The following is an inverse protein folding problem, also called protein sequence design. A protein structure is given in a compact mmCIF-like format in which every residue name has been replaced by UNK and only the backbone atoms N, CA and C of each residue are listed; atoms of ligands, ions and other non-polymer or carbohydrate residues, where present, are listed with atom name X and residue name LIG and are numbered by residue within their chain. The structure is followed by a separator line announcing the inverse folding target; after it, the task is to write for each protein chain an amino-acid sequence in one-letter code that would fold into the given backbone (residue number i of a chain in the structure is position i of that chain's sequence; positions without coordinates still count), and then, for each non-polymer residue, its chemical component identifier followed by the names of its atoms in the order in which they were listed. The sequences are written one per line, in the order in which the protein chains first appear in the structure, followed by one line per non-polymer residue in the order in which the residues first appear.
data_IF_149196499081
#
_entry.id   IF_149196499081
#
_cell.length_a   1.000
_cell.length_b   1.000
_cell.length_c   1.000
_cell.angle_alpha   90.00
_cell.angle_beta   90.00
_cell.angle_gamma   90.00
#
_symmetry.space_group_name_H-M   'P 1'
#
loop_
_entity.id
_entity.type
_entity.pdbx_description
1 polymer ?
#
# COMPACT_ATOMS: atom_id res chain seq x y z
N UNK A 1 19.22 36.21 -19.55
CA UNK A 1 19.38 35.10 -19.16
C UNK A 1 17.80 34.35 -19.22
N UNK A 2 17.77 34.02 -19.91
CA UNK A 2 16.36 33.44 -21.16
C UNK A 2 15.77 32.38 -19.92
N UNK A 3 14.94 33.52 -18.97
CA UNK A 3 14.15 32.42 -18.14
C UNK A 3 12.97 31.60 -18.89
N UNK A 4 13.17 30.68 -19.55
CA UNK A 4 12.73 29.77 -20.59
C UNK A 4 11.58 28.87 -19.73
N UNK A 5 10.33 29.66 -19.49
CA UNK A 5 9.43 28.98 -18.45
C UNK A 5 9.10 26.97 -19.27
N UNK A 6 10.28 26.40 -19.09
CA UNK A 6 10.51 24.64 -18.91
C UNK A 6 9.29 23.85 -18.79
N UNK A 7 8.47 24.39 -18.22
CA UNK A 7 6.94 23.81 -17.96
C UNK A 7 6.18 24.15 -19.45
N UNK A 8 6.27 24.80 -19.97
CA UNK A 8 5.62 25.75 -21.27
C UNK A 8 6.05 24.57 -22.71
N UNK A 9 7.76 24.54 -22.27
CA UNK A 9 8.50 23.40 -23.24
C UNK A 9 8.28 22.22 -23.41
N UNK A 10 7.96 21.62 -21.64
CA UNK A 10 7.96 20.16 -21.62
C UNK A 10 6.12 20.20 -22.30
N UNK A 11 5.60 20.51 -21.70
CA UNK A 11 4.26 20.56 -22.16
C UNK A 11 4.08 20.15 -23.41
N UNK A 12 4.64 21.36 -24.43
CA UNK A 12 4.20 21.33 -26.07
C UNK A 12 5.28 19.90 -26.18
N UNK A 13 6.21 19.41 -25.48
CA UNK A 13 6.73 18.38 -25.96
C UNK A 13 6.37 17.02 -25.63
N UNK A 14 5.46 17.76 -24.76
CA UNK A 14 4.50 16.15 -24.10
C UNK A 14 3.14 15.69 -24.88
N UNK A 15 2.83 16.96 -25.26
CA UNK A 15 1.71 16.81 -26.03
C UNK A 15 1.88 16.58 -27.88
N UNK A 16 3.25 17.01 -28.61
CA UNK A 16 3.95 16.62 -29.45
C UNK A 16 3.70 14.55 -29.44
N UNK A 17 4.84 14.46 -28.38
CA UNK A 17 4.81 13.18 -27.71
C UNK A 17 3.31 12.33 -28.23
N UNK A 18 2.34 12.76 -27.36
CA UNK A 18 1.28 12.32 -27.31
C UNK A 18 0.08 12.22 -29.08
N UNK A 19 0.32 12.99 -29.51
CA UNK A 19 -0.51 13.30 -30.94
C UNK A 19 0.52 12.85 -31.84
N UNK A 20 1.88 12.85 -32.25
CA UNK A 20 2.29 12.03 -33.09
C UNK A 20 3.39 10.93 -32.49
N UNK A 21 4.02 10.87 -31.35
CA UNK A 21 5.08 9.49 -30.79
C UNK A 21 4.06 8.05 -30.77
N UNK A 22 3.05 8.11 -29.44
CA UNK A 22 2.56 7.21 -29.30
C UNK A 22 1.55 6.45 -30.11
N UNK A 23 0.84 7.33 -30.87
CA UNK A 23 0.32 6.40 -32.43
C UNK A 23 1.26 5.26 -33.31
N UNK A 24 2.26 6.00 -33.30
CA UNK A 24 3.45 5.67 -34.19
C UNK A 24 3.96 4.23 -33.45
N UNK A 25 3.28 3.68 -31.75
CA UNK A 25 4.57 3.03 -31.40
C UNK A 25 5.67 3.58 -30.97
N UNK A 26 6.12 4.75 -31.24
CA UNK A 26 7.00 5.41 -30.48
C UNK A 26 6.85 5.73 -28.67
N UNK A 27 7.44 4.89 -28.48
CA UNK A 27 7.34 5.01 -26.71
C UNK A 27 8.45 5.59 -26.18
N UNK A 28 9.18 6.19 -26.91
CA UNK A 28 10.67 6.77 -26.11
C UNK A 28 9.69 7.84 -25.50
N UNK A 29 9.21 7.95 -23.95
CA UNK A 29 9.29 8.98 -23.37
C UNK A 29 10.43 10.17 -23.05
N UNK A 30 11.42 9.04 -22.58
CA UNK A 30 12.72 10.57 -22.03
C UNK A 30 12.76 11.49 -23.30
N UNK A 31 12.65 11.50 -24.31
CA UNK A 31 12.65 12.58 -25.21
C UNK A 31 12.26 13.98 -24.86
N UNK A 32 11.10 14.04 -24.02
CA UNK A 32 10.35 14.86 -23.44
C UNK A 32 11.32 15.83 -22.67
N UNK A 33 12.13 14.96 -21.87
CA UNK A 33 12.69 15.43 -20.49
C UNK A 33 13.86 15.55 -20.57
N UNK A 34 14.89 14.83 -21.67
CA UNK A 34 16.07 14.65 -21.99
C UNK A 34 16.59 16.28 -22.79
N UNK A 35 15.82 16.98 -22.64
CA UNK A 35 15.60 18.42 -23.30
C UNK A 35 15.80 19.40 -21.87
N UNK A 36 15.87 18.96 -21.09
CA UNK A 36 15.65 19.77 -19.71
C UNK A 36 17.48 20.12 -19.38
N UNK A 37 17.19 21.36 -18.82
CA UNK A 37 19.01 21.19 -19.00
C UNK A 37 19.51 20.27 -17.52
N UNK A 38 19.28 20.78 -16.74
CA UNK A 38 19.37 20.77 -15.29
C UNK A 38 19.48 19.22 -14.85
N UNK A 39 20.65 18.77 -14.34
CA UNK A 39 20.55 17.33 -13.67
C UNK A 39 21.03 17.60 -12.00
N UNK A 40 20.74 16.39 -11.34
CA UNK A 40 21.03 16.15 -9.65
C UNK A 40 21.71 15.02 -10.47
N UNK A 41 22.70 14.89 -9.68
CA UNK A 41 23.55 13.44 -9.42
C UNK A 41 23.37 12.79 -10.89
N UNK A 42 23.38 13.84 -11.65
CA UNK A 42 23.25 13.27 -13.52
C UNK A 42 22.18 12.27 -14.27
N UNK A 43 21.08 12.97 -13.15
CA UNK A 43 20.09 12.33 -13.45
C UNK A 43 18.75 13.37 -13.70
N UNK A 44 18.05 13.09 -14.68
CA UNK A 44 16.33 14.21 -14.68
C UNK A 44 16.06 14.37 -13.26
N UNK A 45 15.53 15.65 -12.62
CA UNK A 45 15.34 15.96 -11.54
C UNK A 45 13.62 15.43 -11.14
N UNK A 46 12.99 14.44 -10.03
CA UNK A 46 12.16 13.78 -10.46
C UNK A 46 10.30 14.58 -10.24
N UNK A 47 10.93 15.88 -10.00
CA UNK A 47 10.39 17.12 -10.51
C UNK A 47 9.60 17.05 -12.04
N UNK A 48 10.76 17.12 -12.69
CA UNK A 48 9.93 17.04 -14.16
C UNK A 48 9.46 15.83 -14.71
N UNK A 49 9.82 14.57 -14.30
CA UNK A 49 9.16 13.46 -14.48
C UNK A 49 7.75 13.76 -14.01
N UNK A 50 7.66 13.87 -12.79
CA UNK A 50 6.49 14.16 -12.43
C UNK A 50 5.55 15.56 -13.20
N UNK A 51 6.32 16.37 -13.49
CA UNK A 51 5.33 17.55 -14.13
C UNK A 51 4.99 16.87 -15.91
N UNK A 52 6.15 16.18 -16.38
CA UNK A 52 5.68 15.23 -17.56
C UNK A 52 4.27 14.31 -17.35
N UNK A 53 5.00 13.56 -16.49
CA UNK A 53 3.19 12.34 -15.98
C UNK A 53 2.17 13.02 -15.61
N UNK A 54 2.03 13.87 -15.20
CA UNK A 54 0.80 14.72 -14.98
C UNK A 54 -0.09 15.39 -16.02
N UNK A 55 1.10 16.02 -17.09
CA UNK A 55 0.34 16.18 -18.45
C UNK A 55 0.17 15.19 -19.03
N UNK A 56 0.72 14.44 -19.35
CA UNK A 56 0.55 13.37 -20.55
C UNK A 56 -0.40 12.15 -19.78
N UNK A 57 -0.78 12.07 -18.49
CA UNK A 57 -2.15 11.42 -17.74
C UNK A 57 -3.54 12.18 -17.85
N UNK A 58 -3.23 13.62 -18.57
CA UNK A 58 -4.36 14.04 -18.77
C UNK A 58 -5.20 14.19 -19.78
N UNK A 59 -4.35 13.92 -20.77
CA UNK A 59 -4.59 13.82 -22.32
C UNK A 59 -4.80 12.47 -22.73
N UNK A 60 -4.02 11.07 -22.18
CA UNK A 60 -4.09 10.31 -21.74
C UNK A 60 -5.68 9.54 -21.44
N UNK A 61 -6.03 10.14 -20.37
CA UNK A 61 -7.31 10.09 -19.56
C UNK A 61 -8.44 9.80 -20.74
N UNK A 62 -9.13 10.36 -21.52
CA UNK A 62 -10.03 10.45 -22.56
C UNK A 62 -9.95 8.65 -23.16
N UNK A 63 -9.00 8.05 -23.25
CA UNK A 63 -8.92 7.09 -23.91
C UNK A 63 -7.92 5.79 -23.86
N UNK A 64 -7.40 5.82 -22.02
CA UNK A 64 -6.86 5.24 -21.82
C UNK A 64 -6.80 3.40 -21.79
N UNK A 65 -7.93 3.06 -22.45
CA UNK A 65 -7.62 2.03 -23.00
C UNK A 65 -7.48 1.49 -23.78
N UNK A 66 -6.65 2.58 -24.71
CA UNK A 66 -6.00 2.64 -26.27
C UNK A 66 -4.33 2.06 -26.26
N UNK A 67 -4.36 2.29 -24.50
CA UNK A 67 -2.75 2.47 -24.49
C UNK A 67 -1.57 1.33 -23.52
N UNK A 68 -2.65 -0.07 -23.52
CA UNK A 68 -1.77 -0.58 -22.69
C UNK A 68 -0.58 -1.10 -22.87
N UNK A 69 -0.36 -1.40 -24.22
CA UNK A 69 0.63 -1.48 -24.76
C UNK A 69 2.30 -0.62 -24.12
N UNK A 70 2.11 0.89 -23.99
CA UNK A 70 2.36 1.75 -23.39
C UNK A 70 2.70 1.44 -22.31
N UNK A 71 1.85 1.39 -21.35
CA UNK A 71 2.25 1.67 -19.73
C UNK A 71 2.89 -0.25 -19.33
N UNK A 72 2.75 -0.96 -20.49
CA UNK A 72 3.32 -1.91 -20.03
C UNK A 72 5.08 -1.49 -20.33
N UNK A 73 5.43 -1.19 -21.19
CA UNK A 73 6.25 -0.21 -22.09
C UNK A 73 7.48 0.69 -20.56
N UNK A 74 6.50 1.74 -20.45
CA UNK A 74 6.95 2.29 -18.84
C UNK A 74 7.46 1.30 -18.08
N UNK A 75 6.37 0.57 -18.07
CA UNK A 75 7.09 -0.67 -16.83
C UNK A 75 7.97 -1.67 -16.74
N UNK A 76 8.11 -1.91 -17.98
CA UNK A 76 9.25 -2.66 -18.26
C UNK A 76 10.57 -2.28 -18.99
N UNK A 77 10.31 -0.82 -19.19
CA UNK A 77 11.65 -0.06 -19.98
C UNK A 77 12.29 0.62 -19.34
N UNK A 78 11.06 1.38 -18.55
CA UNK A 78 11.73 2.76 -18.14
C UNK A 78 11.86 3.19 -16.76
N UNK A 79 12.05 1.94 -15.79
CA UNK A 79 12.21 1.70 -14.49
C UNK A 79 11.66 2.60 -13.77
N UNK A 80 12.50 3.39 -13.03
CA UNK A 80 11.54 4.31 -12.05
C UNK A 80 10.88 5.39 -12.34
N UNK A 81 11.14 6.08 -13.28
CA UNK A 81 10.94 7.14 -14.29
C UNK A 81 9.73 6.50 -15.17
N UNK A 82 9.41 5.62 -15.34
CA UNK A 82 8.17 4.82 -15.79
C UNK A 82 7.32 4.62 -15.01
N UNK A 83 7.55 3.81 -14.03
CA UNK A 83 6.55 3.75 -12.74
C UNK A 83 6.14 5.32 -11.97
N UNK A 84 6.81 6.13 -12.16
CA UNK A 84 6.63 7.45 -11.39
C UNK A 84 5.09 7.92 -12.85
N UNK A 85 5.32 7.70 -14.16
CA UNK A 85 4.73 8.01 -14.84
C UNK A 85 3.29 7.69 -15.11
N UNK A 86 3.28 5.99 -14.81
CA UNK A 86 1.84 5.45 -14.68
C UNK A 86 1.51 5.41 -14.08
N UNK A 87 2.12 5.71 -12.23
CA UNK A 87 1.20 5.63 -11.35
C UNK A 87 0.34 7.22 -11.73
N UNK A 88 0.91 8.21 -12.01
CA UNK A 88 -0.06 9.11 -12.67
C UNK A 88 -1.05 9.15 -13.79
N UNK A 89 -0.95 8.21 -14.83
CA UNK A 89 -1.55 8.00 -15.76
C UNK A 89 -3.19 6.96 -15.16
N UNK A 90 -2.39 6.26 -14.32
CA UNK A 90 -3.09 5.55 -13.77
C UNK A 90 -4.38 6.03 -12.49
N UNK A 91 -3.94 7.03 -12.06
CA UNK A 91 -4.23 8.07 -10.84
C UNK A 91 -5.56 8.73 -11.46
N UNK A 92 -5.66 8.91 -13.01
CA UNK A 92 -6.97 9.85 -13.57
C UNK A 92 -7.76 8.89 -14.28
N UNK A 93 -6.89 7.85 -14.87
CA UNK A 93 -7.98 6.86 -15.80
C UNK A 93 -8.75 5.68 -14.69
N UNK A 94 -8.22 5.06 -13.50
CA UNK A 94 -9.47 4.64 -12.57
C UNK A 94 -10.40 5.15 -12.14
N UNK A 95 -10.18 6.29 -11.87
CA UNK A 95 -11.81 7.62 -11.30
C UNK A 95 -12.46 7.07 -12.74
N UNK A 96 -12.16 6.66 -13.73
CA UNK A 96 -13.52 6.92 -14.66
C UNK A 96 -13.88 5.89 -15.01
N UNK A 97 -13.24 5.06 -14.80
CA UNK A 97 -13.53 3.24 -15.43
C UNK A 97 -12.80 2.47 -14.20
N UNK A 98 -13.03 2.99 -13.08
CA UNK A 98 -12.56 1.74 -12.13
C UNK A 98 -12.66 -0.09 -11.94
N UNK A 99 -13.69 -0.16 -12.13
CA UNK A 99 -13.52 -1.86 -12.29
C UNK A 99 -12.71 -2.38 -13.16
N UNK A 100 -12.50 -1.72 -14.44
CA UNK A 100 -11.47 -2.15 -15.96
C UNK A 100 -10.03 -2.07 -15.17
N UNK A 101 -9.81 -0.88 -14.12
CA UNK A 101 -8.49 -0.40 -14.05
C UNK A 101 -7.97 -1.05 -12.47
N UNK A 102 -9.38 -1.23 -12.17
CA UNK A 102 -8.67 -2.07 -10.30
C UNK A 102 -8.15 -3.53 -11.15
N UNK A 103 -8.62 -4.13 -12.14
CA UNK A 103 -8.17 -5.24 -12.42
C UNK A 103 -6.76 -5.52 -12.78
N UNK A 104 -6.59 -4.48 -13.76
CA UNK A 104 -5.71 -3.97 -14.66
C UNK A 104 -4.21 -3.71 -13.49
N UNK A 105 -4.99 -3.17 -12.20
CA UNK A 105 -3.10 -2.55 -11.45
C UNK A 105 -3.42 -4.17 -10.79
N UNK A 106 -4.18 -4.81 -10.14
CA UNK A 106 -4.21 -6.17 -9.48
C UNK A 106 -2.84 -6.94 -10.05
N UNK A 107 -3.16 -7.25 -11.76
CA UNK A 107 -1.97 -7.94 -12.33
C UNK A 107 -0.75 -7.40 -12.53
N UNK A 108 -0.70 -5.89 -12.41
CA UNK A 108 0.30 -5.51 -12.45
C UNK A 108 1.43 -5.38 -10.80
N UNK A 109 0.48 -5.12 -10.05
CA UNK A 109 0.98 -4.83 -8.48
C UNK A 109 1.52 -6.56 -7.83
N UNK A 110 0.56 -7.77 -8.28
CA UNK A 110 1.39 -8.71 -8.35
C UNK A 110 2.42 -9.32 -8.73
N UNK A 111 2.90 -8.73 -9.94
CA UNK A 111 3.84 -8.79 -10.59
C UNK A 111 5.23 -8.00 -10.35
N UNK A 112 5.14 -6.54 -9.14
CA UNK A 112 6.17 -5.69 -9.03
C UNK A 112 7.02 -6.12 -8.30
N UNK A 113 8.15 -6.43 -8.13
CA UNK A 113 9.46 -7.07 -7.69
C UNK A 113 10.10 -5.86 -6.46
N UNK A 114 9.66 -4.94 -6.58
CA UNK A 114 10.10 -4.01 -5.29
C UNK A 114 9.47 -3.13 -4.68
N UNK A 115 9.75 -3.00 -3.45
CA UNK A 115 8.35 -2.23 -2.73
C UNK A 115 8.32 -0.86 -2.92
N UNK A 116 9.29 0.36 -3.59
CA UNK A 116 9.05 1.50 -3.91
C UNK A 116 8.14 1.84 -5.03
N UNK A 117 8.30 0.94 -6.08
CA UNK A 117 7.39 1.25 -7.00
C UNK A 117 6.07 0.82 -6.57
N UNK A 118 5.60 -0.50 -5.71
CA UNK A 118 4.60 -1.23 -4.85
C UNK A 118 3.76 0.73 -4.28
N UNK A 119 4.25 0.87 -3.23
CA UNK A 119 3.68 1.67 -2.29
C UNK A 119 3.63 2.83 -3.51
N UNK A 120 4.54 3.53 -4.65
CA UNK A 120 4.08 4.54 -5.05
C UNK A 120 2.63 4.70 -6.10
N UNK A 121 2.95 2.94 -6.54
CA UNK A 121 1.19 2.74 -7.24
C UNK A 121 0.43 3.43 -7.01
N UNK A 122 0.32 2.27 -5.25
CA UNK A 122 -0.66 2.26 -4.50
C UNK A 122 -1.17 3.39 -3.72
N UNK A 123 -0.23 4.38 -3.65
CA UNK A 123 0.01 5.97 -2.80
C UNK A 123 -1.02 6.18 -4.08
N UNK A 124 -0.75 6.57 -5.20
CA UNK A 124 -1.07 7.63 -6.08
C UNK A 124 -2.06 7.78 -6.84
N UNK A 125 -2.46 5.86 -7.45
CA UNK A 125 -3.58 5.00 -8.27
C UNK A 125 -4.57 5.01 -7.25
N UNK A 126 -4.14 4.00 -6.38
CA UNK A 126 -5.21 2.90 -5.52
C UNK A 126 -5.81 4.02 -4.19
N UNK A 127 -5.11 4.58 -3.29
CA UNK A 127 -5.08 5.21 -2.28
C UNK A 127 -6.11 6.66 -2.28
N UNK A 128 -6.09 7.34 -3.65
CA UNK A 128 -7.15 8.00 -3.48
C UNK A 128 -8.66 7.88 -4.18
N UNK A 129 -8.88 6.81 -4.64
CA UNK A 129 -10.19 6.15 -4.85
C UNK A 129 -10.95 5.53 -3.88
N UNK A 130 -9.71 4.78 -2.93
CA UNK A 130 -10.52 4.02 -1.73
C UNK A 130 -10.76 5.09 -0.93
N UNK A 131 -9.48 6.07 -0.97
CA UNK A 131 -10.28 7.16 0.28
C UNK A 131 -11.68 7.61 0.18
N UNK A 132 -11.96 8.16 -1.11
CA UNK A 132 -12.79 8.45 -1.46
C UNK A 132 -14.00 8.24 -1.25
N UNK A 133 -14.29 6.61 -1.54
CA UNK A 133 -15.43 5.67 -1.34
C UNK A 133 -14.70 4.45 -0.36
N UNK A 134 -14.41 4.38 0.86
CA UNK A 134 -13.44 3.04 1.61
C UNK A 134 -14.83 1.91 1.53
N UNK A 135 -16.04 1.87 1.10
CA UNK A 135 -17.01 1.06 1.42
C UNK A 135 -17.08 -0.07 -0.10
N UNK A 136 -17.00 1.05 -1.06
CA UNK A 136 -17.12 0.24 -2.76
C UNK A 136 -15.34 -0.26 -2.96
N UNK A 137 -14.27 0.06 -1.89
CA UNK A 137 -13.25 -0.72 -2.84
C UNK A 137 -12.48 -1.57 -1.80
N UNK A 138 -12.65 -1.20 -0.61
CA UNK A 138 -11.87 -1.35 0.71
C UNK A 138 -11.69 -3.33 0.37
N UNK A 139 -12.52 -3.94 -0.02
CA UNK A 139 -12.98 -5.33 0.55
C UNK A 139 -12.13 -6.01 -0.92
N UNK A 140 -12.36 -5.22 -2.58
CA UNK A 140 -11.31 -5.41 -3.07
C UNK A 140 -9.68 -5.59 -2.81
N UNK A 141 -9.17 -4.59 -2.51
CA UNK A 141 -7.97 -4.31 -1.92
C UNK A 141 -7.60 -5.24 -1.02
N UNK A 142 -8.25 -5.36 -0.08
CA UNK A 142 -8.15 -6.28 1.05
C UNK A 142 -7.81 -7.40 0.53
N UNK A 143 -8.62 -8.27 -0.37
CA UNK A 143 -8.20 -9.44 -0.91
C UNK A 143 -7.26 -9.60 -1.74
N UNK A 144 -6.20 -8.85 -2.44
CA UNK A 144 -5.41 -8.42 -2.70
C UNK A 144 -4.35 -9.37 -2.11
N UNK A 145 -4.07 -9.12 -0.22
CA UNK A 145 -3.71 -9.85 0.43
C UNK A 145 -3.09 -11.41 -0.18
N UNK A 146 -4.57 -11.94 -0.45
CA UNK A 146 -4.11 -13.13 -0.60
C UNK A 146 -3.46 -13.52 -2.01
N UNK A 147 -3.19 -12.87 -2.93
CA UNK A 147 -1.86 -12.96 -3.86
C UNK A 147 -0.67 -12.97 -3.53
N UNK A 148 -0.50 -13.64 -2.20
CA UNK A 148 0.91 -13.31 -1.04
C UNK A 148 2.09 -12.66 -2.04
N UNK A 149 1.86 -11.77 -2.33
CA UNK A 149 3.22 -10.63 -2.63
C UNK A 149 3.16 -10.19 -1.73
N UNK A 150 4.33 -10.35 -1.34
CA UNK A 150 5.49 -9.53 0.37
C UNK A 150 5.22 -7.95 -0.12
N UNK A 151 5.10 -7.30 -0.95
CA UNK A 151 5.38 -5.95 -1.41
C UNK A 151 4.09 -5.49 -1.51
N UNK A 152 3.40 -5.90 -1.92
CA UNK A 152 1.91 -5.99 -2.21
C UNK A 152 1.23 -6.15 -0.89
N UNK A 153 1.29 -7.04 -0.10
CA UNK A 153 0.93 -7.00 1.27
C UNK A 153 1.37 -5.44 2.33
N UNK A 154 2.60 -5.12 2.18
CA UNK A 154 3.63 -4.78 2.97
C UNK A 154 2.45 -3.08 2.56
N UNK A 155 2.24 -2.63 1.31
CA UNK A 155 1.68 -1.09 0.45
C UNK A 155 0.43 -1.40 1.06
N UNK A 156 -0.39 -2.74 1.00
CA UNK A 156 -1.60 -2.51 1.44
C UNK A 156 -1.66 -2.15 2.75
N UNK A 157 -0.75 -2.81 3.93
CA UNK A 157 -1.04 -2.41 5.66
C UNK A 157 -0.77 -0.54 5.32
N UNK A 158 0.46 -0.22 4.89
CA UNK A 158 0.49 1.11 4.96
C UNK A 158 -0.43 2.11 4.54
N UNK A 159 -1.55 1.36 3.12
CA UNK A 159 -2.32 2.48 3.09
C UNK A 159 -3.75 2.06 3.90
N UNK A 160 -3.76 0.88 4.52
CA UNK A 160 -4.82 0.66 5.63
C UNK A 160 -4.80 1.67 7.22
N UNK A 161 -3.10 1.41 7.90
CA UNK A 161 -2.67 2.67 8.62
C UNK A 161 -3.31 3.90 8.32
N UNK A 162 -3.00 4.06 7.09
CA UNK A 162 -3.43 5.82 6.97
C UNK A 162 -5.08 5.40 6.55
N UNK A 163 -5.27 5.00 6.48
CA UNK A 163 -6.99 4.79 6.21
C UNK A 163 -7.33 5.18 8.15
N UNK A 164 -6.81 3.81 8.90
CA UNK A 164 -7.50 3.90 10.06
C UNK A 164 -7.12 5.45 10.69
N UNK A 165 -5.97 6.39 10.30
CA UNK A 165 -5.05 7.22 11.20
C UNK A 165 -6.57 8.26 10.49
N UNK A 166 -6.83 8.19 9.32
CA UNK A 166 -7.89 9.52 8.53
C UNK A 166 -9.17 9.18 9.15
N UNK A 167 -9.85 7.93 9.03
CA UNK A 167 -11.25 7.65 9.07
C UNK A 167 -11.53 6.47 10.08
N UNK A 168 -11.16 6.77 11.72
CA UNK A 168 -11.10 5.87 12.70
C UNK A 168 -12.52 5.01 12.80
N UNK A 169 -13.43 5.50 12.20
CA UNK A 169 -14.73 4.52 12.16
C UNK A 169 -14.36 3.19 11.22
N UNK A 170 -13.43 3.19 10.19
CA UNK A 170 -12.98 2.02 9.59
C UNK A 170 -12.59 1.03 10.44
N UNK A 171 -11.38 1.74 11.66
CA UNK A 171 -10.77 0.75 12.31
C UNK A 171 -11.51 -0.73 12.24
N UNK A 172 -12.68 -0.50 13.16
CA UNK A 172 -13.61 -1.95 13.11
C UNK A 172 -13.76 -2.70 11.51
N UNK A 173 -14.06 -2.26 10.58
CA UNK A 173 -14.43 -2.54 9.75
C UNK A 173 -13.01 -3.11 8.99
N UNK A 174 -11.94 -2.47 9.42
CA UNK A 174 -10.52 -3.40 8.33
C UNK A 174 -10.34 -4.60 9.38
N UNK A 175 -9.95 -4.32 11.09
CA UNK A 175 -10.10 -5.46 11.74
C UNK A 175 -10.81 -6.42 10.78
N UNK A 176 -12.35 -6.45 11.44
CA UNK A 176 -13.59 -7.49 10.97
C UNK A 176 -12.96 -8.36 9.62
N UNK A 177 -12.07 -7.92 8.71
CA UNK A 177 -12.42 -8.31 7.14
C UNK A 177 -10.69 -9.18 7.18
N UNK A 178 -9.87 -7.91 7.86
CA UNK A 178 -8.52 -8.93 8.12
C UNK A 178 -8.40 -10.23 9.04
N UNK A 179 -9.46 -10.26 10.27
CA UNK A 179 -9.58 -11.27 11.08
C UNK A 179 -10.52 -12.61 10.40
N UNK A 180 -10.74 -12.48 9.53
CA UNK A 180 -11.09 -13.65 8.95
C UNK A 180 -10.07 -14.76 8.17
N UNK A 181 -8.76 -14.10 7.85
CA UNK A 181 -7.69 -14.58 7.39
C UNK A 181 -6.72 -15.22 8.48
N UNK A 182 -7.28 -15.17 9.84
CA UNK A 182 -6.28 -15.32 11.31
C UNK A 182 -6.07 -16.94 11.24
N UNK A 183 -6.75 -17.55 10.58
CA UNK A 183 -7.17 -19.15 10.68
C UNK A 183 -5.72 -20.15 9.81
N UNK A 184 -5.51 -19.02 8.41
CA UNK A 184 -4.93 -19.27 7.96
C UNK A 184 -3.42 -18.86 7.65
N UNK A 185 -3.12 -17.66 8.48
CA UNK A 185 -2.32 -16.43 8.00
C UNK A 185 -0.60 -16.84 7.71
N UNK A 186 0.11 -16.27 6.79
CA UNK A 186 1.29 -16.35 6.33
C UNK A 186 2.02 -15.55 7.29
N UNK A 187 3.23 -15.77 7.27
CA UNK A 187 3.98 -14.82 8.21
C UNK A 187 4.36 -13.39 8.07
N UNK A 188 3.45 -13.10 6.87
CA UNK A 188 3.33 -11.66 5.83
C UNK A 188 2.07 -10.79 6.72
N UNK A 189 0.89 -11.96 6.58
CA UNK A 189 -0.51 -11.83 7.63
C UNK A 189 -0.47 -11.43 8.68
N UNK A 190 0.73 -12.47 9.65
CA UNK A 190 1.22 -12.56 10.59
C UNK A 190 1.02 -10.92 11.16
N UNK A 191 2.31 -10.55 10.50
CA UNK A 191 3.15 -9.07 10.69
C UNK A 191 1.75 -8.10 10.71
N UNK A 192 0.94 -8.14 8.71
CA UNK A 192 0.50 -6.97 8.93
C UNK A 192 -1.04 -7.44 10.28
N UNK A 193 -1.50 -7.97 10.61
CA UNK A 193 -2.91 -7.81 11.63
C UNK A 193 -1.77 -7.89 12.72
N UNK A 194 -0.66 -7.71 13.17
CA UNK A 194 -0.13 -7.19 13.97
C UNK A 194 0.20 -5.90 14.04
N UNK A 195 0.46 -5.44 13.05
CA UNK A 195 0.55 -4.00 12.63
C UNK A 195 -0.81 -3.05 12.79
N UNK A 196 -1.93 -3.95 11.94
CA UNK A 196 -2.64 -3.01 12.19
C UNK A 196 -3.77 -3.05 13.70
N UNK A 197 -3.33 -4.34 14.44
CA UNK A 197 -3.88 -3.48 15.77
C UNK A 197 -2.87 -2.67 16.68
N UNK A 198 -1.77 -2.26 16.36
CA UNK A 198 -1.27 -1.61 17.11
C UNK A 198 -1.61 0.02 16.63
N UNK A 199 -2.18 0.03 15.43
CA UNK A 199 -2.50 1.00 15.23
C UNK A 199 -4.27 1.77 15.52
N UNK A 200 -4.78 0.58 15.69
CA UNK A 200 -5.93 0.77 15.96
C UNK A 200 -6.36 1.28 17.86
N UNK A 201 -4.81 0.39 18.55
CA UNK A 201 -4.71 0.98 19.69
C UNK A 201 -4.21 2.10 20.01
N UNK A 202 -3.84 3.56 18.72
CA UNK A 202 -3.38 4.56 18.45
C UNK A 202 -4.98 5.19 18.35
N UNK A 203 -5.76 4.75 18.09
CA UNK A 203 -7.04 5.30 17.44
C UNK A 203 -7.82 5.43 18.08
N UNK A 204 -8.48 3.76 18.22
CA UNK A 204 -9.15 3.76 19.18
C UNK A 204 -9.27 2.37 20.39
N UNK A 205 -8.47 2.93 21.84
CA UNK A 205 -7.99 1.74 22.63
C UNK A 205 -8.95 0.90 23.03
N UNK A 206 -10.23 1.67 23.26
CA UNK A 206 -11.25 0.63 23.56
C UNK A 206 -11.41 -0.85 22.28
N UNK A 207 -11.54 -0.72 21.49
CA UNK A 207 -11.86 -1.71 20.86
C UNK A 207 -10.41 -2.68 20.29
N UNK A 208 -9.10 -1.97 20.89
CA UNK A 208 -8.58 -2.53 20.85
C UNK A 208 -8.57 -3.62 22.17
N UNK A 209 -8.36 -3.24 23.48
CA UNK A 209 -9.21 -3.87 24.45
C UNK A 209 -9.72 -5.17 24.33
N UNK A 210 -11.17 -4.38 23.66
CA UNK A 210 -12.37 -6.10 23.18
C UNK A 210 -11.81 -6.63 22.33
N UNK A 211 -11.12 -6.41 21.52
CA UNK A 211 -10.27 -7.64 20.77
C UNK A 211 -9.43 -8.72 21.47
N UNK A 212 -8.51 -8.42 22.59
CA UNK A 212 -8.06 -9.07 23.93
C UNK A 212 -8.99 -9.88 24.44
N UNK A 213 -9.93 -9.20 24.99
CA UNK A 213 -11.43 -9.98 25.46
C UNK A 213 -11.96 -11.16 24.66
N UNK A 214 -12.08 -10.49 24.03
CA UNK A 214 -12.92 -11.94 22.82
C UNK A 214 -12.09 -13.16 22.51
N UNK A 215 -10.84 -13.03 22.25
CA UNK A 215 -10.00 -14.11 22.02
C UNK A 215 -8.48 -14.31 23.77
N UNK A 216 -9.50 -14.33 24.76
CA UNK A 216 -9.22 -14.52 26.37
C UNK A 216 -8.80 -15.98 26.21
N UNK A 217 -9.46 -16.86 25.73
CA UNK A 217 -9.35 -18.36 26.01
C UNK A 217 -8.55 -18.62 24.51
N UNK A 218 -8.17 -17.83 23.44
CA UNK A 218 -7.42 -18.79 22.65
C UNK A 218 -6.36 -19.53 23.01
N UNK A 219 -6.44 -20.65 22.41
CA UNK A 219 -5.81 -22.09 22.24
C UNK A 219 -4.93 -21.79 21.03
N UNK A 220 -4.87 -21.17 19.90
CA UNK A 220 -4.59 -21.21 18.51
C UNK A 220 -3.18 -20.56 18.31
N UNK A 221 -1.90 -21.12 18.45
CA UNK A 221 -0.88 -20.41 18.31
C UNK A 221 -0.84 -19.39 17.59
N UNK A 222 -1.67 -19.10 16.19
CA UNK A 222 -1.03 -18.57 15.30
C UNK A 222 -2.05 -17.13 15.74
N UNK A 223 -3.05 -17.35 16.62
CA UNK A 223 -4.04 -15.97 16.76
C UNK A 223 -2.84 -15.31 18.16
N UNK A 224 -2.53 -16.23 18.82
CA UNK A 224 -1.96 -15.76 20.32
C UNK A 224 -0.41 -14.94 19.26
N UNK A 225 0.27 -15.21 17.90
CA UNK A 225 1.26 -14.87 17.91
C UNK A 225 1.26 -13.58 17.27
N UNK A 226 0.07 -13.20 16.55
CA UNK A 226 -1.07 -11.79 16.08
C UNK A 226 -0.95 -11.14 17.42
N UNK A 227 -1.57 -11.57 18.61
CA UNK A 227 -1.72 -10.87 19.18
C UNK A 227 -0.85 -10.90 20.22
N UNK A 228 0.42 -11.37 20.34
CA UNK A 228 1.28 -11.23 20.97
C UNK A 228 2.01 -9.98 20.37
N UNK A 229 2.17 -10.03 19.01
CA UNK A 229 3.06 -9.47 18.19
C UNK A 229 2.41 -7.52 18.18
N UNK A 230 0.88 -7.63 18.61
CA UNK A 230 0.33 -6.58 18.67
C UNK A 230 0.27 -5.13 19.91
N UNK A 231 1.07 -5.89 21.40
CA UNK A 231 1.06 -6.13 22.53
C UNK A 231 2.12 -4.72 22.70
N UNK A 232 0.86 -3.36 23.23
CA UNK A 232 1.28 -2.26 23.31
C UNK A 232 1.49 -1.01 24.52
N UNK A 233 0.81 -2.00 25.36
CA UNK A 233 1.34 -1.73 26.75
C UNK A 233 0.97 -2.33 27.91
N UNK A 234 0.90 -2.07 29.00
CA UNK A 234 0.93 -3.29 30.25
C UNK A 234 -0.81 -3.28 30.24
N UNK A 235 -1.06 -4.17 30.49
CA UNK A 235 -3.17 -4.08 30.90
C UNK A 235 -3.51 -5.95 31.67
N UNK A 236 -3.94 -5.23 32.64
CA UNK A 236 -4.28 -6.43 33.91
C UNK A 236 -4.69 -7.47 32.43
N UNK A 237 -5.73 -7.36 31.95
CA UNK A 237 -6.33 -8.91 30.98
C UNK A 237 -5.66 -9.34 30.22
N UNK A 238 -4.61 -8.18 29.52
CA UNK A 238 -3.30 -9.04 28.16
C UNK A 238 -2.48 -9.91 29.11
N UNK A 239 -1.64 -9.53 30.13
CA UNK A 239 -1.57 -10.19 31.51
C UNK A 239 -1.44 -11.79 31.74
N UNK A 240 -3.03 -11.89 32.10
CA UNK A 240 -3.81 -12.58 32.17
C UNK A 240 -3.72 -13.59 31.46
N UNK A 241 -3.82 -13.02 30.20
CA UNK A 241 -3.85 -14.09 28.71
C UNK A 241 -2.75 -14.61 28.23
N UNK A 242 -1.40 -13.81 28.38
CA UNK A 242 -0.47 -14.12 28.27
C UNK A 242 0.02 -15.17 29.53
N UNK A 243 -0.40 -15.12 30.82
CA UNK A 243 0.19 -16.33 31.32
C UNK A 243 -0.74 -17.48 31.45
N UNK A 244 -1.86 -17.24 30.67
CA UNK A 244 -2.38 -18.79 30.52
C UNK A 244 -1.57 -19.31 29.60
N UNK A 245 -1.37 -18.59 28.39
CA UNK A 245 -0.32 -19.06 27.11
C UNK A 245 0.69 -19.71 27.50
N UNK A 246 1.58 -18.82 28.91
CA UNK A 246 3.04 -19.54 29.09
C UNK A 246 2.76 -21.02 29.87
N UNK A 247 1.31 -20.98 30.02
CA UNK A 247 1.44 -22.63 31.09
C UNK A 247 0.81 -23.43 30.19
N UNK A 248 0.52 -23.47 29.16
CA UNK A 248 0.35 -24.17 28.18
C UNK A 248 0.80 -25.50 28.00
N UNK A 249 0.43 -26.51 27.25
CA UNK A 249 0.79 -27.41 26.91
C UNK A 249 1.41 -27.91 25.67
N UNK A 250 0.79 -26.71 24.62
CA UNK A 250 1.13 -26.46 23.41
C UNK A 250 3.04 -25.81 23.47
N UNK A 251 3.75 -26.91 22.91
CA UNK A 251 4.79 -25.91 22.82
C UNK A 251 5.34 -24.70 22.13
N UNK A 252 4.36 -24.24 20.87
CA UNK A 252 4.69 -23.35 20.07
C UNK A 252 3.82 -21.62 21.27
N UNK A 253 2.55 -22.16 21.64
CA UNK A 253 1.94 -21.17 22.23
C UNK A 253 2.43 -21.17 23.41
N UNK A 254 3.10 -22.03 24.28
CA UNK A 254 4.19 -21.77 25.53
C UNK A 254 5.23 -20.73 25.36
N UNK A 255 6.30 -21.18 24.30
CA UNK A 255 7.19 -20.29 23.78
C UNK A 255 6.77 -18.92 23.53
N UNK A 256 5.30 -18.66 23.13
CA UNK A 256 4.43 -16.97 22.69
C UNK A 256 4.54 -16.17 23.93
N UNK A 257 3.95 -17.24 24.92
CA UNK A 257 3.37 -17.19 25.86
C UNK A 257 4.88 -16.16 26.59
N UNK A 258 5.66 -17.41 26.89
CA UNK A 258 7.38 -16.57 27.78
C UNK A 258 7.35 -15.61 27.13
N UNK A 259 7.41 -15.83 25.73
CA UNK A 259 8.26 -14.09 25.23
C UNK A 259 7.21 -12.82 25.46
N UNK A 260 6.14 -12.72 25.71
CA UNK A 260 4.91 -11.78 26.06
C UNK A 260 4.72 -11.22 27.28
N UNK A 261 5.40 -12.44 28.43
CA UNK A 261 5.37 -12.20 29.88
C UNK A 261 6.69 -11.11 30.12
N UNK A 262 7.71 -11.20 28.86
CA UNK A 262 8.95 -10.44 29.46
C UNK A 262 9.03 -9.29 28.65
N UNK A 263 7.93 -9.35 27.50
CA UNK A 263 7.57 -8.07 26.73
C UNK A 263 6.84 -7.00 28.07
N UNK A 264 5.65 -7.62 28.77
CA UNK A 264 4.51 -6.49 29.42
C UNK A 264 5.56 -6.52 30.28
N UNK A 265 6.76 -7.53 30.95
CA UNK A 265 7.24 -6.49 32.62
C UNK A 265 8.32 -5.81 31.93
N UNK A 266 8.69 -5.40 30.80
CA UNK A 266 9.23 -4.20 30.40
C UNK A 266 8.11 -3.33 30.13
N UNK A 267 6.98 -3.39 29.95
CA UNK A 267 5.99 -2.06 29.64
C UNK A 267 5.03 -1.67 30.98
N UNK A 268 4.96 -2.93 32.08
CA UNK A 268 4.88 -2.66 33.59
C UNK A 268 5.93 -1.53 34.07
N UNK A 269 7.21 -1.67 33.65
CA UNK A 269 8.09 -0.80 34.76
C UNK A 269 8.86 0.57 33.52
N UNK A 270 7.73 1.19 32.73
CA UNK A 270 7.50 1.63 32.15
C UNK A 270 6.40 2.53 32.31
#
# INVERSE_FOLDING_TARGET
MISLDWKERLKKDTIDFYERKLPQKDYDIDIIYNAYPERIDNKIPQAVITFVGKNLAAKLAKEADKYYEFYDYLLNKKEENGTIIFAYIMSRAIRKKPEVYLKYLEKILTAVKDQKSCNLIMDKAIFPIVKKKPKEYLDTIIKWIDLENKYLINSINKLLIKLIHTEPELAKYIFGKLETSWLYATPDIIKLNSSILKEIYKTNPDFYFSVYENYKMTRNPVFAEILGGAICCYHETIDKIVKNWSKSGNIKLKKIGIHCQKLLRRKESK
#
